data_IF_569074404940
#
_entry.id   IF_569074404940
#
_cell.length_a   1.000
_cell.length_b   1.000
_cell.length_c   1.000
_cell.angle_alpha   90.00
_cell.angle_beta   90.00
_cell.angle_gamma   90.00
#
_symmetry.space_group_name_H-M   'P 1'
#
loop_
_entity.id
_entity.type
_entity.pdbx_description
1 polymer ?
#
# COMPACT_ATOMS: atom_id res chain seq x y z
N UNK A 1 -26.86 23.81 -24.30
CA UNK A 1 -25.51 22.76 -24.58
C UNK A 1 -25.28 22.05 -22.73
N UNK A 2 -25.91 21.13 -22.61
CA UNK A 2 -25.40 19.91 -22.70
C UNK A 2 -23.48 19.79 -22.25
N UNK A 3 -23.45 19.22 -21.08
CA UNK A 3 -23.74 18.22 -19.91
C UNK A 3 -22.69 17.63 -19.37
N UNK A 4 -23.00 16.64 -18.28
CA UNK A 4 -22.13 16.08 -17.47
C UNK A 4 -22.48 16.40 -16.06
N UNK A 5 -23.26 15.90 -15.29
CA UNK A 5 -23.29 13.93 -14.99
C UNK A 5 -22.48 13.53 -14.34
N UNK A 6 -22.70 13.52 -12.74
CA UNK A 6 -22.58 12.14 -12.17
C UNK A 6 -21.28 11.79 -11.55
N UNK A 7 -21.11 11.84 -10.61
CA UNK A 7 -20.97 10.68 -9.35
C UNK A 7 -20.92 11.10 -7.75
N UNK A 8 -21.43 10.49 -6.93
CA UNK A 8 -20.86 10.11 -5.54
C UNK A 8 -19.64 9.13 -5.43
N UNK A 9 -18.48 9.83 -4.39
CA UNK A 9 -17.85 9.13 -4.25
C UNK A 9 -17.67 9.44 -2.22
N UNK A 10 -18.77 8.76 -1.57
CA UNK A 10 -18.24 8.00 -0.49
C UNK A 10 -17.44 9.16 0.58
N UNK A 11 -17.89 9.53 1.66
CA UNK A 11 -17.34 9.44 2.60
C UNK A 11 -17.45 8.15 3.32
N UNK A 12 -16.66 7.22 2.96
CA UNK A 12 -15.88 6.03 3.81
C UNK A 12 -16.08 6.50 5.81
N UNK A 13 -16.95 6.38 6.06
CA UNK A 13 -17.06 5.73 7.43
C UNK A 13 -16.28 5.38 8.11
N UNK A 14 -16.11 5.39 9.44
CA UNK A 14 -15.58 4.63 10.50
C UNK A 14 -13.32 5.23 10.74
N UNK A 15 -13.54 5.79 11.54
CA UNK A 15 -12.31 5.79 12.52
C UNK A 15 -12.68 6.09 13.88
N UNK A 16 -13.24 4.87 15.01
CA UNK A 16 -12.99 5.13 16.24
C UNK A 16 -12.01 5.40 16.59
N UNK A 17 -12.06 6.98 17.56
CA UNK A 17 -11.72 7.07 18.58
C UNK A 17 -10.73 6.01 19.47
N UNK A 18 -9.67 6.56 19.33
CA UNK A 18 -8.74 6.59 20.89
C UNK A 18 -7.20 6.96 20.36
N UNK A 19 -6.24 7.57 20.62
CA UNK A 19 -4.96 7.88 20.95
C UNK A 19 -4.68 6.68 21.83
N UNK A 20 -4.27 5.34 21.88
CA UNK A 20 -3.48 4.75 22.37
C UNK A 20 -2.10 5.12 21.66
N UNK A 21 -0.95 4.97 22.44
CA UNK A 21 -0.17 4.78 22.13
C UNK A 21 0.15 3.54 21.04
N UNK A 22 -0.15 3.90 19.54
CA UNK A 22 -0.93 3.20 18.56
C UNK A 22 0.68 2.64 18.35
N UNK A 23 1.26 1.54 19.08
CA UNK A 23 2.40 0.90 17.91
C UNK A 23 2.03 1.19 16.40
N UNK A 24 3.10 2.11 16.18
CA UNK A 24 3.15 2.50 14.39
C UNK A 24 3.19 1.27 13.51
N UNK A 25 3.53 -0.13 14.26
CA UNK A 25 3.53 -1.25 13.17
C UNK A 25 2.41 -2.53 13.55
N UNK A 26 1.53 -1.77 14.13
CA UNK A 26 0.38 -3.00 14.84
C UNK A 26 -0.14 -3.23 13.78
N UNK A 27 -0.29 -2.75 12.40
CA UNK A 27 -1.26 -3.33 11.52
C UNK A 27 -0.58 -4.50 10.84
N UNK A 28 0.72 -4.62 10.81
CA UNK A 28 1.85 -5.90 10.30
C UNK A 28 1.80 -7.19 10.71
N UNK A 29 1.03 -6.97 12.62
CA UNK A 29 1.07 -8.02 13.44
C UNK A 29 2.16 -9.03 13.42
N UNK A 30 2.65 -9.98 12.87
CA UNK A 30 3.98 -10.67 12.44
C UNK A 30 5.24 -10.39 12.05
N UNK A 31 4.37 -9.26 10.68
CA UNK A 31 5.32 -8.89 9.89
C UNK A 31 5.97 -7.61 10.40
N UNK A 32 5.50 -6.95 11.92
CA UNK A 32 6.12 -5.66 12.06
C UNK A 32 7.86 -5.51 12.37
N UNK A 33 8.27 -6.43 12.64
CA UNK A 33 10.00 -6.36 12.49
C UNK A 33 10.39 -6.07 11.11
N UNK A 34 9.75 -6.61 10.37
CA UNK A 34 10.17 -6.63 8.75
C UNK A 34 9.69 -4.86 7.87
N UNK A 35 8.69 -4.46 8.76
CA UNK A 35 8.60 -3.38 8.25
C UNK A 35 8.90 -2.77 9.14
N UNK A 36 9.55 -2.85 10.09
CA UNK A 36 10.48 -1.66 10.90
C UNK A 36 11.67 -1.68 10.39
N UNK A 37 12.37 -3.03 9.97
CA UNK A 37 13.62 -2.79 9.03
C UNK A 37 13.72 -1.89 7.82
N UNK A 38 12.43 -1.86 7.37
CA UNK A 38 12.51 -0.97 5.66
C UNK A 38 12.06 0.92 6.39
N UNK A 39 11.84 0.70 7.49
CA UNK A 39 11.21 2.00 8.03
C UNK A 39 9.97 2.43 7.50
N UNK A 40 8.76 1.54 7.42
CA UNK A 40 7.34 1.37 7.34
C UNK A 40 6.72 0.90 8.13
N UNK A 41 5.63 2.38 8.23
CA UNK A 41 4.93 1.91 9.10
C UNK A 41 3.53 2.27 8.72
N UNK A 42 2.41 1.80 9.43
CA UNK A 42 1.17 1.36 9.12
C UNK A 42 0.10 2.93 8.60
N UNK A 43 1.16 3.92 8.84
CA UNK A 43 -0.01 5.24 7.98
C UNK A 43 0.66 5.26 6.53
N UNK A 44 1.90 4.58 6.35
CA UNK A 44 2.40 4.60 4.86
C UNK A 44 1.76 3.15 4.27
N UNK A 45 0.88 2.60 4.35
CA UNK A 45 0.09 1.96 4.08
C UNK A 45 -0.36 1.54 2.58
N UNK A 46 -1.23 2.75 2.63
CA UNK A 46 -2.35 3.50 1.84
C UNK A 46 -1.15 3.89 0.76
N UNK A 47 -0.33 5.04 1.15
CA UNK A 47 0.54 5.13 -0.38
C UNK A 47 1.33 4.32 -1.19
N UNK A 48 1.55 2.90 0.31
CA UNK A 48 2.81 1.90 -0.59
C UNK A 48 1.89 1.60 -1.63
N UNK A 49 0.83 1.09 -1.37
CA UNK A 49 0.18 0.11 -1.92
C UNK A 49 -0.57 0.89 -2.96
N UNK A 50 -0.59 2.40 -3.48
CA UNK A 50 -0.93 3.05 -4.78
C UNK A 50 0.19 2.68 -5.45
N UNK A 51 1.47 2.97 -4.75
CA UNK A 51 2.53 2.35 -5.45
C UNK A 51 2.84 1.13 -6.19
N UNK A 52 2.97 0.15 -5.71
CA UNK A 52 2.57 -1.19 -5.77
C UNK A 52 1.62 -1.51 -7.04
N UNK A 53 0.11 -1.05 -6.66
CA UNK A 53 -0.83 -1.17 -8.07
C UNK A 53 0.02 -0.45 -9.06
N UNK A 54 0.69 1.13 -9.34
CA UNK A 54 0.96 2.10 -10.14
C UNK A 54 1.96 1.09 -10.85
N UNK A 55 3.23 0.02 -10.35
CA UNK A 55 4.06 -0.22 -10.73
C UNK A 55 3.14 -1.99 -11.29
N UNK A 56 1.92 -2.57 -10.63
CA UNK A 56 1.38 -3.48 -11.43
C UNK A 56 0.58 -2.99 -12.71
N UNK A 57 0.26 -1.79 -12.68
CA UNK A 57 -0.29 -1.53 -14.32
C UNK A 57 0.90 -0.94 -14.87
N UNK A 58 2.34 -0.70 -14.77
CA UNK A 58 3.23 -0.41 -15.84
C UNK A 58 3.37 -1.70 -16.20
N UNK A 59 3.39 -2.97 -15.85
CA UNK A 59 4.09 -4.01 -15.69
C UNK A 59 2.53 -4.84 -16.70
N UNK A 60 1.73 -4.04 -16.78
CA UNK A 60 0.54 -4.57 -17.75
C UNK A 60 -0.51 -5.56 -16.52
N UNK A 61 -0.20 -5.82 -15.57
CA UNK A 61 -0.79 -6.81 -14.73
C UNK A 61 -0.12 -8.04 -14.58
N UNK A 62 1.38 -8.04 -14.81
CA UNK A 62 2.08 -8.75 -15.17
C UNK A 62 2.93 -9.09 -13.28
N UNK A 63 2.65 -9.84 -12.49
CA UNK A 63 3.08 -9.90 -11.05
C UNK A 63 4.64 -10.04 -11.34
N UNK A 64 5.44 -11.17 -12.15
CA UNK A 64 6.70 -10.97 -12.50
C UNK A 64 7.03 -9.60 -12.95
N UNK A 65 6.61 -9.08 -14.10
CA UNK A 65 7.01 -8.03 -14.50
C UNK A 65 6.99 -6.81 -12.96
N UNK A 66 6.29 -6.52 -12.76
CA UNK A 66 6.36 -5.44 -11.43
C UNK A 66 7.77 -6.56 -10.52
N UNK A 67 7.52 -7.36 -10.08
CA UNK A 67 8.74 -7.74 -9.34
C UNK A 67 10.15 -7.45 -9.87
N UNK A 68 10.26 -7.66 -11.36
CA UNK A 68 11.74 -7.08 -11.73
C UNK A 68 11.75 -5.89 -12.25
N UNK A 69 10.46 -5.16 -12.53
CA UNK A 69 10.51 -3.54 -12.31
C UNK A 69 10.99 -3.02 -10.80
N UNK A 70 10.36 -3.53 -9.83
CA UNK A 70 10.42 -3.35 -8.41
C UNK A 70 11.84 -3.61 -7.82
N UNK A 71 12.29 -4.45 -8.18
CA UNK A 71 13.92 -4.46 -8.25
C UNK A 71 14.80 -3.49 -9.00
N UNK A 72 14.99 -3.29 -10.72
CA UNK A 72 15.57 -2.44 -11.31
C UNK A 72 15.11 -1.25 -10.62
N UNK A 73 14.12 -0.89 -10.03
CA UNK A 73 13.97 0.62 -9.12
C UNK A 73 14.70 0.57 -7.73
N UNK A 74 15.07 -0.41 -7.17
CA UNK A 74 16.05 -0.91 -5.41
C UNK A 74 15.06 -0.85 -4.72
N UNK A 75 14.07 -1.18 -5.07
CA UNK A 75 13.03 -2.06 -4.11
C UNK A 75 13.76 -2.93 -3.48
N UNK A 76 13.92 -3.19 -2.17
CA UNK A 76 14.50 -4.49 -1.13
C UNK A 76 13.06 -5.54 -1.47
N UNK A 77 13.33 -6.65 -1.42
CA UNK A 77 13.27 -8.10 -1.60
C UNK A 77 11.67 -7.85 -0.35
N UNK A 78 12.28 -7.36 0.69
CA UNK A 78 11.03 -7.41 1.53
C UNK A 78 9.98 -6.00 1.48
N UNK A 79 10.27 -5.16 0.92
CA UNK A 79 9.31 -4.35 0.41
C UNK A 79 8.31 -5.34 -0.65
N UNK A 80 8.70 -5.84 -1.30
CA UNK A 80 7.53 -6.79 -2.30
C UNK A 80 6.96 -7.35 -1.71
N UNK A 81 7.60 -8.25 -0.64
CA UNK A 81 6.92 -9.31 0.06
C UNK A 81 5.52 -8.37 1.08
N UNK A 82 6.12 -7.41 2.04
CA UNK A 82 4.83 -6.13 2.08
C UNK A 82 4.14 -6.26 0.90
N UNK A 83 4.38 -5.70 -0.02
CA UNK A 83 3.06 -5.07 -0.56
C UNK A 83 2.29 -6.44 -1.29
N UNK A 84 2.88 -7.71 -1.29
CA UNK A 84 2.26 -8.72 -1.48
C UNK A 84 1.41 -9.56 -0.57
N UNK A 85 1.40 -8.96 0.15
CA UNK A 85 0.66 -9.67 1.40
C UNK A 85 -0.37 -8.43 2.08
N UNK A 86 0.07 -7.02 2.19
CA UNK A 86 -0.96 -6.01 2.61
C UNK A 86 -1.71 -5.52 1.81
N UNK A 87 -1.14 -5.57 -0.22
CA UNK A 87 -1.85 -4.51 -1.16
C UNK A 87 -2.71 -5.35 -1.78
N UNK A 88 -3.18 -6.07 -1.60
CA UNK A 88 -4.06 -6.63 -2.39
C UNK A 88 -5.53 -6.09 -3.22
#
# INVERSE_FOLDING_TARGET
MIGRAILAAALCAAAPSRAADVDPYACFGWARYAAMSEGFRCSDLPAFCAGARALLAEAGGSRAVAEQLARGRGYSRMSVMLAKRFCR
#
